data_IF_796847260589
#
_entry.id   IF_796847260589
#
_cell.length_a   1.000
_cell.length_b   1.000
_cell.length_c   1.000
_cell.angle_alpha   90.00
_cell.angle_beta   90.00
_cell.angle_gamma   90.00
#
_symmetry.space_group_name_H-M   'P 1'
#
loop_
_entity.id
_entity.type
_entity.pdbx_description
1 polymer ?
#
# COMPACT_ATOMS: atom_id res chain seq x y z
N UNK A 1 13.99 11.37 6.57
CA UNK A 1 13.20 9.67 6.13
C UNK A 1 14.28 8.59 7.59
N UNK A 2 13.71 7.74 7.65
CA UNK A 2 14.55 6.87 8.51
C UNK A 2 14.49 5.74 7.95
N UNK A 3 15.33 5.10 8.36
CA UNK A 3 15.71 3.28 7.78
C UNK A 3 16.46 2.73 8.45
N UNK A 4 16.43 0.89 8.66
CA UNK A 4 16.64 0.40 9.57
C UNK A 4 18.07 -0.11 8.87
N UNK A 5 19.10 0.08 9.50
CA UNK A 5 20.51 -1.37 9.43
C UNK A 5 19.73 -2.45 8.84
N UNK A 6 20.31 -3.24 8.03
CA UNK A 6 20.12 -4.47 8.31
C UNK A 6 21.05 -5.43 8.84
N UNK A 7 22.59 -4.80 9.16
CA UNK A 7 23.59 -5.49 9.85
C UNK A 7 23.14 -5.24 11.72
N UNK A 8 22.93 -4.05 12.21
CA UNK A 8 22.83 -3.58 12.93
C UNK A 8 21.57 -3.15 13.41
N UNK A 9 20.42 -3.78 13.13
CA UNK A 9 19.16 -3.42 13.06
C UNK A 9 18.48 -1.85 13.89
N UNK A 10 19.66 -1.16 13.69
CA UNK A 10 19.42 0.77 14.53
C UNK A 10 18.87 1.16 13.23
N UNK A 11 17.71 2.11 13.83
CA UNK A 11 17.49 3.12 12.93
C UNK A 11 17.92 4.07 12.62
N UNK A 12 18.57 4.70 11.58
CA UNK A 12 19.18 5.71 11.07
C UNK A 12 18.58 6.73 10.30
N UNK A 13 19.26 8.01 10.62
CA UNK A 13 18.06 9.21 9.70
C UNK A 13 18.79 9.78 9.28
N UNK A 14 17.92 9.82 7.66
CA UNK A 14 18.41 10.85 6.51
C UNK A 14 17.67 12.05 6.40
N UNK A 15 18.77 12.61 5.83
CA UNK A 15 17.82 14.29 5.32
C UNK A 15 16.31 13.92 4.87
N UNK A 16 15.75 14.85 4.04
CA UNK A 16 14.31 14.71 3.40
C UNK A 16 13.89 13.95 2.48
N UNK A 17 12.46 13.65 2.38
CA UNK A 17 12.29 13.11 1.31
C UNK A 17 13.48 13.30 -0.59
N UNK A 18 13.71 12.29 -1.32
CA UNK A 18 14.10 12.66 -2.52
C UNK A 18 15.31 13.39 -2.04
N UNK A 19 16.07 13.29 -0.77
CA UNK A 19 17.63 13.96 -0.94
C UNK A 19 18.89 12.66 -1.41
N UNK A 20 19.75 13.18 -2.16
CA UNK A 20 20.52 12.38 -3.06
C UNK A 20 21.29 11.61 -1.99
N UNK A 21 21.30 11.46 -0.55
CA UNK A 21 21.96 11.13 0.32
C UNK A 21 21.16 9.72 0.57
N UNK A 22 20.00 9.80 0.60
CA UNK A 22 19.22 8.46 1.07
C UNK A 22 19.47 7.53 0.31
N UNK A 23 20.88 6.39 0.50
CA UNK A 23 20.62 4.94 0.42
C UNK A 23 19.72 4.45 -0.34
N UNK A 24 20.11 3.22 -1.46
CA UNK A 24 19.04 2.30 -1.62
C UNK A 24 18.60 1.79 -0.62
N UNK A 25 17.33 1.10 -0.48
CA UNK A 25 16.94 0.48 0.18
C UNK A 25 15.52 -0.57 -0.26
N UNK A 26 15.39 -1.55 0.23
CA UNK A 26 14.12 -2.25 0.31
C UNK A 26 13.48 -1.80 1.28
N UNK A 27 12.18 -2.13 0.82
CA UNK A 27 10.81 -1.70 1.35
C UNK A 27 9.70 -3.31 2.21
N UNK A 28 9.13 -3.26 3.25
CA UNK A 28 7.93 -3.84 3.58
C UNK A 28 6.56 -3.51 3.34
N UNK A 29 6.28 -4.25 1.99
CA UNK A 29 4.66 -4.38 2.65
C UNK A 29 3.86 -5.29 3.37
N UNK A 30 3.51 -5.07 4.53
CA UNK A 30 2.99 -6.26 5.53
C UNK A 30 1.35 -5.82 5.94
N UNK A 31 0.82 -6.73 6.46
CA UNK A 31 -0.23 -6.44 7.30
C UNK A 31 0.30 -6.39 8.58
N UNK A 32 -0.53 -5.11 9.08
CA UNK A 32 -0.61 -4.78 10.73
C UNK A 32 -0.76 -6.00 11.78
N UNK A 33 0.15 -6.35 12.38
CA UNK A 33 -0.76 -7.40 13.57
C UNK A 33 -1.02 -6.79 14.86
N UNK A 34 -1.45 -7.92 15.54
CA UNK A 34 -1.24 -6.78 17.63
C UNK A 34 0.27 -6.50 17.57
N UNK A 35 1.02 -6.97 17.61
CA UNK A 35 2.82 -6.94 18.23
C UNK A 35 3.60 -6.36 17.33
N UNK A 36 3.23 -4.97 16.54
CA UNK A 36 4.41 -4.12 15.92
C UNK A 36 5.10 -3.66 16.62
N UNK A 37 6.07 -3.56 16.12
CA UNK A 37 6.93 -2.57 16.84
C UNK A 37 7.24 -0.98 16.14
N UNK A 38 7.15 -0.09 17.32
CA UNK A 38 6.96 0.78 16.67
C UNK A 38 8.64 1.55 17.15
N UNK A 39 8.44 2.94 16.11
CA UNK A 39 9.64 3.66 16.31
C UNK A 39 10.49 3.45 17.75
N UNK A 40 9.48 4.28 18.43
CA UNK A 40 10.15 4.63 19.97
C UNK A 40 11.01 3.40 20.24
N UNK A 41 10.13 1.92 20.44
CA UNK A 41 11.05 0.80 20.80
C UNK A 41 12.19 0.30 19.65
N UNK A 42 11.81 0.94 18.74
CA UNK A 42 13.20 0.48 17.74
C UNK A 42 14.34 1.30 17.87
N UNK A 43 14.09 2.93 18.70
CA UNK A 43 15.40 3.86 19.04
C UNK A 43 15.94 3.14 20.01
N UNK A 44 15.84 1.67 21.45
CA UNK A 44 16.39 1.44 22.20
C UNK A 44 17.24 0.75 21.30
N UNK A 45 18.90 1.20 22.32
CA UNK A 45 19.73 0.21 21.10
C UNK A 45 19.64 -1.12 21.05
N UNK A 46 19.87 -1.71 19.68
CA UNK A 46 19.62 -3.56 19.99
C UNK A 46 20.24 -4.53 21.08
N UNK A 47 21.01 -4.08 21.46
CA UNK A 47 21.75 -4.58 23.05
C UNK A 47 20.59 -4.31 23.82
N UNK A 48 20.14 -3.60 24.19
CA UNK A 48 19.51 -3.05 25.13
C UNK A 48 17.66 -3.39 25.02
N UNK A 49 17.22 -4.51 24.03
CA UNK A 49 15.82 -4.16 23.61
C UNK A 49 15.43 -5.72 24.79
N UNK A 50 14.35 -5.39 25.46
CA UNK A 50 14.07 -6.11 26.14
C UNK A 50 13.57 -7.87 25.62
N UNK A 51 13.97 -9.10 26.22
CA UNK A 51 13.13 -9.93 25.76
C UNK A 51 11.86 -10.21 25.38
N UNK A 52 10.53 -9.40 26.05
CA UNK A 52 9.63 -9.00 25.68
C UNK A 52 9.36 -8.39 24.62
N UNK A 53 10.24 -7.55 23.86
CA UNK A 53 10.20 -7.02 23.02
C UNK A 53 10.82 -7.88 21.67
N UNK A 54 12.28 -8.08 21.36
CA UNK A 54 12.38 -9.12 20.54
C UNK A 54 11.81 -10.55 20.14
N UNK A 55 10.99 -10.89 21.40
CA UNK A 55 10.36 -12.21 21.28
C UNK A 55 9.00 -12.17 20.31
N UNK A 56 8.38 -10.52 19.93
CA UNK A 56 7.40 -10.21 19.50
C UNK A 56 7.29 -10.52 18.12
N UNK A 57 6.14 -10.91 17.37
CA UNK A 57 6.20 -11.78 16.27
C UNK A 57 6.09 -10.21 15.07
N UNK A 58 6.35 -9.23 15.56
CA UNK A 58 6.48 -7.95 14.40
C UNK A 58 8.00 -7.93 14.31
N UNK A 59 8.40 -7.85 15.94
CA UNK A 59 10.47 -7.79 15.80
C UNK A 59 10.96 -8.89 15.23
N UNK A 60 10.09 -10.25 14.99
CA UNK A 60 10.48 -11.56 14.06
C UNK A 60 10.62 -11.21 13.02
N UNK A 61 9.54 -10.52 12.37
CA UNK A 61 9.33 -10.30 11.02
C UNK A 61 10.34 -8.89 10.15
N UNK A 62 10.54 -8.15 11.37
CA UNK A 62 11.59 -6.90 11.29
C UNK A 62 12.69 -7.43 10.90
N UNK A 63 13.61 -9.06 11.54
CA UNK A 63 14.54 -9.66 11.35
C UNK A 63 14.47 -10.10 10.40
N UNK A 64 13.38 -10.74 9.93
CA UNK A 64 13.30 -11.60 8.62
C UNK A 64 13.36 -10.85 7.34
N UNK A 65 12.98 -9.46 7.38
CA UNK A 65 13.05 -8.70 6.41
C UNK A 65 14.28 -7.96 6.16
N UNK A 66 15.08 -7.57 7.31
CA UNK A 66 16.62 -7.19 7.50
C UNK A 66 17.61 -8.73 6.85
N UNK A 67 17.07 -9.51 6.67
CA UNK A 67 17.52 -11.24 7.06
C UNK A 67 17.53 -10.72 5.08
N UNK A 68 16.37 -11.12 4.95
CA UNK A 68 16.38 -11.12 2.73
C UNK A 68 17.03 -9.95 2.60
N UNK A 69 16.90 -8.85 2.54
CA UNK A 69 17.28 -7.37 2.76
C UNK A 69 18.50 -7.77 2.56
N UNK A 70 19.50 -8.20 3.16
CA UNK A 70 20.66 -8.49 3.36
C UNK A 70 21.55 -9.73 2.55
N UNK A 71 20.70 -10.96 2.49
CA UNK A 71 21.40 -11.57 1.20
C UNK A 71 21.28 -10.99 -0.29
N UNK A 72 20.18 -9.93 -0.26
CA UNK A 72 20.11 -9.66 -1.86
C UNK A 72 21.15 -8.35 -1.93
N UNK A 73 21.66 -7.94 -0.80
CA UNK A 73 23.24 -6.60 -0.52
C UNK A 73 22.10 -5.71 -0.07
N UNK A 74 21.31 -5.22 0.34
CA UNK A 74 20.86 -4.14 0.58
C UNK A 74 21.13 -4.28 2.16
N UNK A 75 21.47 -2.91 2.65
CA UNK A 75 22.35 -1.92 3.48
C UNK A 75 20.50 -1.46 4.23
N UNK A 76 20.35 -1.39 4.42
CA UNK A 76 18.73 -0.66 4.54
C UNK A 76 17.61 -1.18 3.91
N UNK A 77 16.46 -1.07 5.22
CA UNK A 77 14.94 -1.30 5.03
C UNK A 77 14.49 -0.20 5.32
N UNK A 78 12.81 -0.18 4.59
CA UNK A 78 11.83 0.99 5.55
C UNK A 78 11.13 -0.04 5.51
N UNK A 79 10.54 0.20 6.98
CA UNK A 79 9.09 -0.39 7.23
C UNK A 79 7.95 0.71 8.11
N UNK A 80 7.11 1.02 7.51
CA UNK A 80 6.15 1.76 8.23
C UNK A 80 5.84 1.93 9.93
N UNK A 81 6.10 0.57 10.37
CA UNK A 81 5.65 0.75 11.78
C UNK A 81 6.45 1.74 12.35
N UNK A 82 8.00 1.36 11.84
CA UNK A 82 9.13 1.71 12.53
C UNK A 82 9.62 2.65 12.12
N UNK A 83 9.68 3.52 10.70
CA UNK A 83 10.31 4.25 10.28
C UNK A 83 9.73 5.91 10.29
N UNK A 84 8.27 5.48 10.52
CA UNK A 84 7.47 6.87 10.73
C UNK A 84 7.27 7.08 11.98
N UNK A 85 7.35 8.30 12.91
CA UNK A 85 6.97 8.95 14.24
C UNK A 85 5.57 9.13 14.10
N UNK A 86 4.86 8.06 14.48
CA UNK A 86 2.96 8.50 14.48
C UNK A 86 3.22 9.09 15.88
N UNK A 87 3.72 9.71 16.75
CA UNK A 87 3.71 10.23 17.73
C UNK A 87 3.42 11.95 17.19
N UNK A 88 4.38 12.11 15.78
CA UNK A 88 4.61 13.57 15.38
C UNK A 88 3.69 13.56 14.24
N UNK A 89 2.26 14.73 14.65
CA UNK A 89 1.09 14.75 13.61
C UNK A 89 1.74 15.18 12.30
N UNK A 90 2.94 15.63 12.45
CA UNK A 90 3.32 16.58 11.49
C UNK A 90 3.85 15.77 10.51
N UNK A 91 4.48 15.00 11.05
CA UNK A 91 5.71 13.58 10.68
C UNK A 91 4.74 12.46 9.72
N UNK A 92 3.83 12.48 10.61
CA UNK A 92 2.77 11.12 9.69
C UNK A 92 1.87 11.91 8.62
N UNK A 93 2.21 13.15 8.98
CA UNK A 93 1.14 13.90 7.58
C UNK A 93 1.76 14.11 6.72
N UNK A 94 3.37 14.57 6.51
CA UNK A 94 4.24 14.18 5.66
C UNK A 94 4.64 12.47 5.20
N UNK A 95 4.89 11.78 6.13
CA UNK A 95 5.48 10.73 5.86
C UNK A 95 3.57 9.93 4.89
N UNK A 96 2.55 9.96 4.97
CA UNK A 96 1.69 9.77 4.11
C UNK A 96 1.37 10.23 3.25
N UNK A 97 1.17 11.40 3.17
CA UNK A 97 1.58 12.58 1.45
C UNK A 97 2.89 11.79 0.63
N UNK A 98 3.96 11.16 1.38
CA UNK A 98 4.97 10.67 0.50
C UNK A 98 4.92 9.14 0.54
N UNK A 99 3.88 8.20 1.00
CA UNK A 99 3.80 7.40 1.13
C UNK A 99 3.44 6.20 -0.25
N UNK A 100 3.60 7.02 -1.26
CA UNK A 100 3.66 6.12 -2.63
C UNK A 100 4.79 6.60 -3.00
N UNK A 101 5.81 7.59 -2.91
CA UNK A 101 6.96 7.20 -3.47
C UNK A 101 8.08 6.80 -2.56
N UNK A 102 7.75 6.52 -0.96
CA UNK A 102 8.54 5.94 -0.24
C UNK A 102 8.77 4.20 -1.36
N UNK A 103 7.70 3.81 -1.83
CA UNK A 103 7.35 2.69 -2.22
C UNK A 103 8.02 2.95 -3.48
N UNK A 104 7.36 3.85 -4.24
CA UNK A 104 8.21 4.06 -5.66
C UNK A 104 9.60 4.13 -5.28
N UNK A 105 10.45 4.27 -5.02
CA UNK A 105 11.66 4.91 -4.97
C UNK A 105 12.90 3.93 -4.07
N UNK A 106 11.90 3.17 -3.69
CA UNK A 106 12.55 1.65 -2.94
C UNK A 106 12.83 0.49 -4.13
N UNK A 107 13.95 0.00 -4.16
CA UNK A 107 14.86 -0.38 -5.22
C UNK A 107 14.05 -2.36 -5.07
N UNK A 108 13.61 -2.67 -3.80
CA UNK A 108 12.52 -3.62 -4.31
C UNK A 108 11.65 -3.51 -2.67
N UNK A 109 10.27 -3.65 -3.23
CA UNK A 109 9.08 -3.73 -2.21
C UNK A 109 9.00 -5.95 -1.99
N UNK A 110 9.61 -6.05 -0.39
CA UNK A 110 8.95 -7.48 -0.20
C UNK A 110 7.45 -7.12 0.21
N UNK A 111 6.46 -7.85 -0.35
CA UNK A 111 5.13 -8.59 0.05
C UNK A 111 5.21 -9.39 1.08
N UNK A 112 5.18 -9.75 2.37
CA UNK A 112 5.02 -10.63 3.49
C UNK A 112 3.19 -10.88 3.62
N UNK A 113 2.95 -11.76 3.33
CA UNK A 113 1.92 -12.59 3.16
C UNK A 113 1.50 -13.43 4.33
N UNK A 114 1.31 -13.38 5.57
CA UNK A 114 1.44 -13.97 6.83
C UNK A 114 0.46 -15.65 6.43
N UNK A 115 -0.66 -15.14 5.85
CA UNK A 115 -2.20 -15.87 5.54
C UNK A 115 -1.85 -16.67 4.23
N UNK A 116 -0.51 -16.86 3.64
CA UNK A 116 -0.33 -17.66 2.61
C UNK A 116 0.57 -18.94 3.07
N UNK A 117 0.36 -20.18 3.27
CA UNK A 117 1.04 -21.10 3.30
C UNK A 117 2.47 -21.38 2.28
N UNK A 118 3.14 -22.15 3.11
CA UNK A 118 4.61 -22.16 2.42
C UNK A 118 4.50 -23.24 1.14
N UNK A 119 3.60 -24.31 1.15
CA UNK A 119 3.65 -25.76 0.36
C UNK A 119 2.38 -25.44 -1.15
N UNK A 120 2.34 -24.30 -1.45
CA UNK A 120 0.90 -24.06 -2.22
C UNK A 120 1.36 -23.10 -3.70
N UNK A 121 0.86 -23.96 -5.05
CA UNK A 121 0.78 -23.11 -5.84
C UNK A 121 -0.06 -21.63 -5.82
N UNK A 122 0.84 -20.75 -5.91
CA UNK A 122 0.06 -19.37 -6.05
C UNK A 122 -0.82 -18.73 -7.26
N UNK A 123 -0.69 -19.56 -8.69
CA UNK A 123 -0.80 -19.51 -9.56
C UNK A 123 -2.36 -20.35 -9.48
N UNK A 124 -2.56 -21.25 -8.63
CA UNK A 124 -3.73 -22.24 -8.32
C UNK A 124 -5.67 -21.74 -8.12
N UNK A 125 -6.06 -22.17 -8.99
CA UNK A 125 -7.49 -21.61 -8.50
C UNK A 125 -8.10 -21.93 -7.39
N UNK A 126 -8.20 -21.21 -6.36
CA UNK A 126 -8.14 -20.66 -5.26
C UNK A 126 -7.03 -21.38 -4.12
N UNK A 127 -6.77 -20.68 -4.65
CA UNK A 127 -5.20 -20.56 -3.65
C UNK A 127 -5.45 -19.75 -2.82
N UNK A 128 -4.69 -19.45 -1.74
CA UNK A 128 -4.83 -18.71 -0.37
C UNK A 128 -3.61 -17.74 -0.98
N UNK A 129 -2.78 -17.76 -1.55
CA UNK A 129 -2.65 -16.34 -2.41
C UNK A 129 -3.42 -15.48 -2.88
N UNK A 130 -4.48 -16.28 -3.36
CA UNK A 130 -5.62 -15.40 -3.99
C UNK A 130 -6.86 -14.68 -3.20
N UNK A 131 -6.49 -15.34 -2.60
CA UNK A 131 -7.55 -15.10 -1.04
C UNK A 131 -7.26 -14.27 -0.15
N UNK A 132 -5.88 -14.19 -0.12
CA UNK A 132 -5.15 -13.32 0.73
C UNK A 132 -5.69 -11.72 1.42
N UNK A 133 -5.82 -11.52 2.71
CA UNK A 133 -6.34 -10.35 2.69
C UNK A 133 -5.65 -9.07 2.63
N UNK A 134 -3.89 -9.42 2.25
CA UNK A 134 -3.19 -8.53 1.85
C UNK A 134 -3.79 -7.58 0.40
N UNK A 135 -4.63 -8.36 -0.77
CA UNK A 135 -5.30 -7.93 -1.61
C UNK A 135 -6.66 -7.19 -0.89
N UNK A 136 -6.86 -7.25 0.21
CA UNK A 136 -8.34 -6.63 0.37
C UNK A 136 -7.93 -5.62 1.28
N UNK A 137 -7.14 -4.84 1.69
CA UNK A 137 -6.22 -3.69 2.53
C UNK A 137 -6.16 -2.46 1.39
N UNK A 138 -6.78 -1.59 1.88
CA UNK A 138 -6.16 0.18 1.45
C UNK A 138 -5.00 0.44 0.79
N UNK A 139 -4.13 0.09 1.72
CA UNK A 139 -3.03 0.89 1.85
C UNK A 139 -2.20 -0.12 0.75
N UNK A 140 -2.32 -1.41 0.34
CA UNK A 140 -1.49 -2.19 -0.25
C UNK A 140 -1.73 -2.01 -1.55
N UNK A 141 -2.71 -1.13 -2.13
CA UNK A 141 -3.45 -0.81 -3.49
C UNK A 141 -1.91 0.22 -3.94
N UNK A 142 -1.41 0.99 -2.69
CA UNK A 142 -0.39 1.72 -3.19
C UNK A 142 1.05 0.73 -3.93
N UNK A 143 1.02 -0.12 -2.22
CA UNK A 143 2.24 -1.15 -2.16
C UNK A 143 2.14 -2.03 -3.38
N UNK A 144 1.02 -2.57 -3.86
CA UNK A 144 1.52 -3.30 -5.29
C UNK A 144 1.79 -2.13 -6.78
N UNK A 145 1.00 -1.24 -6.52
CA UNK A 145 0.72 -0.29 -7.99
C UNK A 145 2.42 0.42 -7.51
N UNK A 146 3.20 1.33 -6.64
CA UNK A 146 3.99 1.80 -6.83
C UNK A 146 5.58 1.76 -6.96
N UNK A 147 5.72 0.40 -6.43
CA UNK A 147 7.33 -0.08 -6.55
C UNK A 147 7.65 -0.61 -8.11
N UNK A 148 8.26 -0.47 -8.43
CA UNK A 148 9.11 -1.26 -9.75
C UNK A 148 9.34 -2.59 -9.47
N UNK A 149 10.03 -3.07 -9.11
CA UNK A 149 10.17 -4.39 -8.61
C UNK A 149 9.62 -5.18 -7.11
N UNK A 150 8.79 -6.24 -7.36
CA UNK A 150 7.83 -6.34 -5.89
C UNK A 150 8.12 -7.87 -5.64
N UNK A 151 8.39 -9.01 -4.98
CA UNK A 151 8.81 -9.69 -4.23
C UNK A 151 7.52 -10.68 -3.22
N UNK A 152 6.65 -11.34 -3.67
CA UNK A 152 5.81 -12.32 -2.10
C UNK A 152 6.63 -13.14 -1.96
N UNK A 153 6.45 -13.11 -0.66
CA UNK A 153 7.05 -13.82 0.69
C UNK A 153 5.44 -14.49 1.19
N UNK A 154 5.50 -16.00 1.53
CA UNK A 154 4.27 -16.73 2.14
C UNK A 154 4.92 -16.10 3.77
N UNK A 155 4.25 -17.24 4.73
CA UNK A 155 4.27 -16.76 6.25
C UNK A 155 5.49 -17.81 6.72
N UNK A 156 6.34 -18.54 6.08
CA UNK A 156 7.54 -18.99 5.61
C UNK A 156 8.67 -18.23 5.55
N UNK A 157 8.55 -16.81 5.14
CA UNK A 157 9.22 -16.16 4.32
C UNK A 157 10.45 -16.95 2.98
N UNK A 158 9.18 -17.91 2.49
CA UNK A 158 9.77 -18.34 1.28
C UNK A 158 9.59 -17.25 -0.03
N UNK A 159 10.17 -17.55 -1.36
CA UNK A 159 9.42 -16.28 -2.31
C UNK A 159 8.34 -17.58 -2.24
N UNK A 160 7.05 -16.35 -3.08
CA UNK A 160 6.63 -17.11 -3.76
C UNK A 160 6.94 -16.76 -5.57
N UNK A 161 7.13 -15.90 -5.12
CA UNK A 161 7.23 -14.99 -6.76
C UNK A 161 7.17 -13.57 -6.97
N UNK A 162 7.40 -12.91 -8.38
CA UNK A 162 7.75 -11.95 -8.21
C UNK A 162 5.82 -11.21 -8.98
N UNK A 163 6.06 -9.55 -8.98
CA UNK A 163 4.59 -8.90 -9.47
C UNK A 163 4.37 -9.53 -11.17
N UNK A 164 5.71 -9.60 -11.74
CA UNK A 164 5.75 -9.77 -13.34
C UNK A 164 5.61 -11.84 -13.11
N UNK A 165 5.52 -12.36 -12.44
CA UNK A 165 5.81 -13.92 -12.94
C UNK A 165 4.15 -14.61 -12.20
N UNK A 166 3.14 -13.46 -11.36
CA UNK A 166 2.44 -13.79 -11.02
C UNK A 166 1.32 -12.50 -11.51
N UNK A 167 1.53 -11.86 -12.58
CA UNK A 167 0.96 -10.98 -13.27
C UNK A 167 -0.59 -11.30 -13.57
N UNK A 168 -1.01 -12.89 -13.89
CA UNK A 168 -2.48 -13.12 -14.16
C UNK A 168 -2.87 -13.52 -12.91
N UNK A 169 -2.19 -14.20 -11.91
CA UNK A 169 -2.93 -14.03 -10.92
C UNK A 169 -3.67 -12.64 -9.89
N UNK A 170 -2.93 -11.71 -10.00
CA UNK A 170 -2.70 -10.54 -9.66
C UNK A 170 -3.87 -10.13 -10.37
N UNK A 171 -4.04 -9.82 -11.32
CA UNK A 171 -4.76 -9.02 -12.43
C UNK A 171 -6.48 -9.47 -12.05
N UNK A 172 -6.44 -11.09 -12.21
CA UNK A 172 -7.70 -11.88 -11.50
C UNK A 172 -8.32 -11.36 -10.31
N UNK A 173 -7.47 -11.31 -9.12
CA UNK A 173 -7.64 -11.32 -8.01
C UNK A 173 -8.45 -9.59 -7.96
N UNK A 174 -7.65 -8.98 -8.64
CA UNK A 174 -7.48 -7.35 -8.15
C UNK A 174 -8.33 -6.82 -8.90
N UNK A 175 -8.23 -7.48 -10.51
CA UNK A 175 -9.41 -6.61 -11.58
C UNK A 175 -8.16 -5.43 -12.10
N UNK A 176 -6.87 -5.69 -11.73
CA UNK A 176 -5.86 -4.60 -12.09
C UNK A 176 -5.52 -4.74 -13.79
N UNK A 177 -5.80 -4.09 -14.88
CA UNK A 177 -4.69 -4.30 -16.05
C UNK A 177 -3.45 -4.15 -15.32
N UNK A 178 -2.57 -5.71 -15.85
CA UNK A 178 -1.48 -5.61 -15.66
C UNK A 178 -0.45 -4.33 -15.92
N UNK A 179 -0.43 -3.71 -17.14
CA UNK A 179 -0.01 -3.04 -17.75
C UNK A 179 -0.08 -1.58 -16.21
N UNK A 180 -0.83 -1.39 -15.70
CA UNK A 180 -0.76 -0.57 -14.70
C UNK A 180 -0.08 -0.98 -13.65
N UNK A 181 -0.03 -2.02 -12.82
CA UNK A 181 1.08 -2.31 -11.73
C UNK A 181 2.49 -2.60 -12.49
N UNK A 182 2.35 -3.19 -13.71
CA UNK A 182 4.18 -3.39 -14.34
C UNK A 182 4.78 -1.90 -14.56
N UNK A 183 4.01 -0.84 -14.48
CA UNK A 183 4.52 0.43 -15.05
C UNK A 183 4.99 0.51 -16.71
N UNK A 184 4.29 -0.48 -17.20
CA UNK A 184 3.96 0.18 -19.07
C UNK A 184 3.16 0.90 -19.37
N UNK A 185 2.18 1.22 -18.49
CA UNK A 185 1.39 2.27 -18.78
C UNK A 185 1.72 3.57 -17.89
N UNK A 186 1.26 5.10 -18.52
CA UNK A 186 1.26 5.99 -17.09
C UNK A 186 0.10 5.80 -16.17
N UNK A 187 -0.12 5.82 -15.48
CA UNK A 187 -1.49 5.97 -14.27
C UNK A 187 -2.02 7.42 -14.85
N UNK A 188 -0.96 8.29 -15.06
CA UNK A 188 -1.81 9.56 -14.80
C UNK A 188 -2.98 9.71 -16.29
N UNK A 189 -2.41 9.19 -17.48
CA UNK A 189 -2.42 9.74 -18.87
C UNK A 189 -3.42 8.26 -19.15
N UNK A 190 -2.74 7.10 -18.73
CA UNK A 190 -3.78 6.07 -19.31
C UNK A 190 -4.92 4.94 -18.73
N UNK A 191 -5.05 6.05 -17.58
CA UNK A 191 -6.66 4.63 -17.02
C UNK A 191 -6.63 6.03 -16.35
N UNK A 192 -7.96 5.65 -16.61
CA UNK A 192 -9.54 6.60 -16.27
C UNK A 192 -9.92 7.07 -14.69
N UNK A 193 -10.27 7.97 -13.92
CA UNK A 193 -10.32 8.22 -12.51
C UNK A 193 -11.31 6.85 -12.10
N UNK A 194 -12.51 6.52 -12.77
CA UNK A 194 -13.47 5.05 -12.90
C UNK A 194 -12.94 3.84 -12.84
N UNK A 195 -11.84 4.14 -13.01
CA UNK A 195 -10.64 2.63 -13.74
C UNK A 195 -9.80 2.35 -12.10
N UNK A 196 -9.11 3.58 -12.01
CA UNK A 196 -8.43 3.64 -10.50
C UNK A 196 -9.58 3.69 -9.36
N UNK A 197 -10.77 4.17 -9.40
CA UNK A 197 -11.28 3.78 -7.98
C UNK A 197 -11.91 2.60 -8.00
N UNK A 198 -11.94 1.56 -8.75
CA UNK A 198 -12.42 0.51 -8.97
C UNK A 198 -11.22 -0.86 -8.32
N UNK A 199 -10.32 0.10 -8.62
CA UNK A 199 -9.07 -0.99 -7.75
C UNK A 199 -9.28 -0.85 -6.32
N UNK A 200 -9.87 0.25 -5.62
CA UNK A 200 -9.98 0.18 -4.39
C UNK A 200 -11.38 -0.31 -4.04
N UNK A 201 -12.43 -1.11 -4.89
CA UNK A 201 -14.07 -0.67 -4.54
C UNK A 201 -14.30 -1.91 -3.37
N UNK A 202 -13.03 -2.91 -3.89
CA UNK A 202 -13.06 -4.46 -3.23
C UNK A 202 -12.41 -4.43 -2.12
N UNK A 203 -11.67 -3.13 -1.59
CA UNK A 203 -10.78 -2.65 -0.24
C UNK A 203 -10.81 -2.61 1.07
N UNK A 204 -10.73 -2.72 1.86
CA UNK A 204 -11.31 -2.03 3.30
C UNK A 204 -9.76 -1.36 4.05
N UNK A 205 -10.53 -0.61 4.47
CA UNK A 205 -9.81 0.45 5.58
C UNK A 205 -10.03 0.20 7.46
N UNK A 206 -9.54 0.57 8.15
CA UNK A 206 -9.99 -0.17 9.56
C UNK A 206 -10.48 1.33 9.92
N UNK A 207 -9.69 2.62 9.97
CA UNK A 207 -10.43 4.00 9.74
C UNK A 207 -11.14 4.26 8.43
N UNK A 208 -12.19 4.84 8.55
CA UNK A 208 -13.29 5.55 6.99
C UNK A 208 -12.57 6.31 6.58
N UNK A 209 -11.48 7.18 7.16
CA UNK A 209 -11.10 8.21 6.03
C UNK A 209 -9.59 7.48 5.14
N UNK A 210 -8.91 6.49 6.07
CA UNK A 210 -8.29 5.44 5.28
C UNK A 210 -8.30 4.94 3.79
N UNK A 211 -9.86 5.15 3.80
CA UNK A 211 -9.92 5.10 2.42
C UNK A 211 -9.61 6.08 1.43
N UNK A 212 -9.84 7.41 1.52
CA UNK A 212 -9.18 8.48 0.60
C UNK A 212 -8.15 8.76 0.53
N UNK A 213 -7.08 8.48 1.86
CA UNK A 213 -5.72 8.52 1.77
C UNK A 213 -5.14 7.64 1.31
N UNK A 214 -5.75 6.48 1.24
CA UNK A 214 -4.77 4.95 0.89
C UNK A 214 -5.04 5.45 -0.80
N UNK A 215 -5.76 6.52 -1.47
CA UNK A 215 -5.33 6.79 -2.87
C UNK A 215 -4.93 8.09 -3.53
N UNK A 216 -4.85 8.37 -2.29
CA UNK A 216 -3.68 10.03 -3.25
C UNK A 216 -2.58 9.68 -3.65
N UNK A 217 -1.84 9.45 -3.52
CA UNK A 217 -0.45 8.35 -4.51
C UNK A 217 -1.47 7.81 -6.23
N UNK A 218 -2.31 7.14 -5.81
CA UNK A 218 -2.60 6.79 -7.09
C UNK A 218 -3.12 7.58 -8.06
N UNK A 219 -3.59 8.77 -7.42
CA UNK A 219 -4.39 10.36 -8.00
C UNK A 219 -3.07 11.29 -8.18
N UNK A 220 -1.92 10.53 -7.91
CA UNK A 220 -1.14 12.32 -7.70
C UNK A 220 -1.65 13.25 -6.89
N UNK A 221 -2.38 13.04 -6.17
CA UNK A 221 -2.98 14.57 -4.90
C UNK A 221 -2.82 14.52 -3.81
N UNK A 222 -2.28 15.50 -3.06
CA UNK A 222 -2.39 15.87 -1.28
C UNK A 222 -3.44 16.21 -0.94
N UNK A 223 -3.53 16.14 0.38
CA UNK A 223 -4.58 16.78 1.12
C UNK A 223 -3.89 16.85 2.46
N UNK A 224 -4.67 17.52 3.55
CA UNK A 224 -4.52 17.72 5.41
C UNK A 224 -5.34 16.06 5.51
N UNK A 225 -4.80 15.23 6.53
CA UNK A 225 -4.75 14.05 7.46
C UNK A 225 -5.93 14.47 8.05
N UNK A 226 -7.48 14.28 8.48
CA UNK A 226 -8.19 15.27 9.29
C UNK A 226 -8.65 13.38 9.48
N UNK A 227 -8.40 12.89 11.07
CA UNK A 227 -8.93 11.87 11.39
C UNK A 227 -10.28 12.33 12.39
N UNK A 228 -11.51 11.81 12.12
CA UNK A 228 -12.51 11.98 12.77
C UNK A 228 -13.47 13.04 11.85
N UNK A 229 -13.19 13.10 9.98
CA UNK A 229 -14.00 13.45 9.39
C UNK A 229 -14.53 12.60 8.69
N UNK A 230 -14.69 11.52 9.00
CA UNK A 230 -15.60 10.86 8.29
C UNK A 230 -15.56 10.24 7.05
N UNK A 231 -16.62 10.25 6.22
CA UNK A 231 -16.55 9.83 4.75
C UNK A 231 -16.61 11.49 3.73
N UNK A 232 -15.96 12.61 4.86
CA UNK A 232 -15.74 13.96 3.93
C UNK A 232 -14.66 13.67 3.62
N UNK A 233 -13.95 13.21 3.90
CA UNK A 233 -12.03 12.88 3.45
C UNK A 233 -12.53 12.41 2.68
N UNK A 234 -13.26 11.59 1.66
CA UNK A 234 -13.52 10.67 0.43
C UNK A 234 -14.16 11.43 -0.48
N UNK A 235 -15.03 12.58 0.36
CA UNK A 235 -15.01 14.00 -0.74
C UNK A 235 -13.87 14.42 -0.97
N UNK A 236 -13.22 15.21 -0.13
CA UNK A 236 -12.45 15.74 -0.30
C UNK A 236 -11.55 15.56 -1.52
N UNK A 237 -10.86 14.44 -1.23
CA UNK A 237 -9.84 13.64 -2.30
C UNK A 237 -10.97 13.31 -4.26
N UNK A 238 -12.41 13.54 -3.98
CA UNK A 238 -13.07 13.71 -4.96
C UNK A 238 -12.73 14.71 -5.57
N UNK A 239 -12.69 16.30 -4.66
CA UNK A 239 -12.16 17.44 -4.83
C UNK A 239 -11.05 18.13 -5.46
N UNK A 240 -9.71 17.42 -4.89
CA UNK A 240 -8.42 17.69 -4.84
C UNK A 240 -8.29 16.68 -6.58
N UNK A 241 -9.06 15.88 -6.98
CA UNK A 241 -8.93 15.43 -8.30
C UNK A 241 -9.33 16.07 -9.39
N UNK A 242 -10.48 16.68 -9.02
CA UNK A 242 -11.56 17.66 -10.22
C UNK A 242 -10.28 18.97 -10.22
N UNK A 243 -9.79 19.13 -9.44
CA UNK A 243 -8.85 20.53 -9.92
C UNK A 243 -8.21 19.90 -10.54
N UNK A 244 -7.39 18.89 -10.90
CA UNK A 244 -6.03 18.70 -11.81
C UNK A 244 -6.57 17.78 -12.98
N UNK A 245 -7.78 17.33 -12.89
CA UNK A 245 -8.31 16.54 -13.93
C UNK A 245 -9.87 16.87 -14.76
N UNK A 246 -10.12 16.99 -16.30
CA UNK A 246 -10.85 17.09 -16.62
C UNK A 246 -11.56 15.50 -16.93
N UNK A 247 -10.90 14.39 -16.69
CA UNK A 247 -11.94 13.27 -16.69
C UNK A 247 -13.09 12.79 -15.78
N UNK A 248 -14.27 13.15 -16.72
CA UNK A 248 -15.89 12.99 -16.18
C UNK A 248 -15.96 11.35 -15.73
N UNK A 249 -15.29 10.46 -16.07
CA UNK A 249 -15.43 9.01 -15.26
C UNK A 249 -15.78 9.26 -13.96
N UNK A 250 -14.95 10.24 -12.92
CA UNK A 250 -15.17 10.09 -11.88
C UNK A 250 -16.99 10.31 -11.02
N UNK A 251 -17.18 10.50 -12.22
CA UNK A 251 -19.15 10.32 -12.33
C UNK A 251 -19.55 9.26 -12.27
N UNK A 252 -19.08 8.21 -12.98
CA UNK A 252 -19.46 7.06 -13.58
C UNK A 252 -19.68 5.76 -12.64
N UNK A 253 -20.13 6.39 -11.43
CA UNK A 253 -21.03 5.29 -9.84
C UNK A 253 -22.17 4.54 -11.02
N UNK A 254 -22.27 3.37 -10.36
CA UNK A 254 -23.43 2.52 -10.14
C UNK A 254 -24.72 2.96 -9.66
N UNK A 255 -25.70 2.51 -9.99
CA UNK A 255 -27.05 3.22 -9.50
C UNK A 255 -26.56 1.84 -7.80
N UNK A 256 -27.48 2.92 -6.72
CA UNK A 256 -27.60 1.68 -5.40
C UNK A 256 -28.82 1.18 -6.52
N UNK A 257 -28.91 -0.17 -5.99
CA UNK A 257 -29.97 -1.24 -5.40
C UNK A 257 -31.07 -0.87 -4.73
N UNK A 258 -32.09 -0.76 -5.12
CA UNK A 258 -33.57 -0.44 -4.56
C UNK A 258 -33.56 -1.11 -2.94
N UNK A 259 -32.94 -1.92 -3.03
CA UNK A 259 -33.23 -2.45 -1.17
C UNK A 259 -31.94 -1.85 -0.16
N UNK A 260 -31.24 -0.82 -0.67
CA UNK A 260 -30.02 -0.11 0.49
C UNK A 260 -30.56 1.22 0.77
N UNK A 261 -31.54 1.52 1.04
CA UNK A 261 -32.36 2.85 1.92
C UNK A 261 -32.01 3.11 3.28
N UNK A 262 -30.70 2.27 3.24
CA UNK A 262 -30.46 2.42 5.12
C UNK A 262 -28.98 2.91 5.03
N UNK A 263 -28.79 3.50 4.20
CA UNK A 263 -27.25 4.54 4.46
C UNK A 263 -27.48 5.56 3.01
N UNK A 264 -28.31 6.70 3.44
CA UNK A 264 -27.72 8.08 2.97
C UNK A 264 -26.72 8.30 3.45
N UNK A 265 -25.44 7.31 2.78
CA UNK A 265 -24.10 8.82 3.10
C UNK A 265 -23.71 9.37 1.77
N UNK A 266 -23.86 10.77 1.93
CA UNK A 266 -24.04 11.95 1.05
C UNK A 266 -22.32 12.18 0.33
N UNK A 267 -21.79 10.94 0.53
CA UNK A 267 -20.56 10.71 0.05
C UNK A 267 -19.88 9.35 -0.72
N UNK A 268 -19.56 9.24 -1.97
CA UNK A 268 -19.72 8.09 -2.86
C UNK A 268 -18.43 7.43 -2.98
N UNK A 269 -18.47 6.68 -2.55
CA UNK A 269 -17.16 5.52 -2.10
C UNK A 269 -16.68 4.57 -3.26
N UNK A 270 -15.73 3.99 -3.09
CA UNK A 270 -14.61 3.49 -4.31
C UNK A 270 -15.69 2.08 -4.50
N UNK A 271 -16.54 1.55 -3.78
CA UNK A 271 -17.19 0.46 -3.82
C UNK A 271 -18.56 0.83 -4.80
N UNK A 272 -18.87 2.18 -5.39
CA UNK A 272 -20.01 1.70 -6.41
C UNK A 272 -19.27 2.80 -8.06
N UNK A 273 -18.26 1.68 -8.02
CA UNK A 273 -17.29 1.68 -9.34
C UNK A 273 -17.20 -0.06 -9.45
N UNK A 274 -17.73 -0.82 -8.85
CA UNK A 274 -17.69 -2.04 -8.99
C UNK A 274 -17.58 -2.63 -10.37
N UNK A 275 -18.49 -1.31 -11.01
CA UNK A 275 -18.15 -2.26 -12.62
C UNK A 275 -17.40 -1.92 -14.05
N UNK A 276 -16.77 -1.09 -13.85
CA UNK A 276 -15.86 -0.65 -14.94
C UNK A 276 -15.28 -1.75 -15.74
N UNK A 277 -15.91 -2.81 -16.34
CA UNK A 277 -15.57 -4.12 -16.57
C UNK A 277 -14.97 -3.57 -18.44
N UNK A 278 -13.84 -2.76 -18.14
CA UNK A 278 -12.81 -2.72 -19.64
C UNK A 278 -13.12 -1.62 -20.30
N UNK A 279 -12.65 -0.82 -21.15
CA UNK A 279 -12.81 0.42 -21.31
C UNK A 279 -13.36 0.93 -23.01
N UNK A 280 -14.93 1.66 -22.66
CA UNK A 280 -15.15 2.29 -23.47
C UNK A 280 -14.13 3.77 -23.17
N UNK A 281 -13.49 4.10 -24.07
CA UNK A 281 -13.39 5.72 -23.81
C UNK A 281 -14.53 6.46 -23.81
N UNK A 282 -14.68 7.43 -23.19
CA UNK A 282 -15.97 8.33 -23.09
C UNK A 282 -15.12 9.14 -24.43
N UNK A 283 -15.93 8.98 -25.92
CA UNK A 283 -15.72 9.91 -26.96
C UNK A 283 -16.25 10.79 -26.38
N UNK A 284 -15.28 12.08 -26.69
CA UNK A 284 -15.89 12.88 -26.45
C UNK A 284 -16.70 13.28 -26.76
N UNK A 285 -18.66 13.81 -26.01
CA UNK A 285 -19.38 14.73 -26.73
C UNK A 285 -18.96 16.22 -26.50
#
# INVERSE_FOLDING_TARGET
>A
MRLINTSTHEIESFPRFAHPDIPPYAILSHRWGPDEVSLQEMQVSASHRSLSLVSRFGYQKILKCCEVAASFGFEHVWIDTCCIDKTNNVELTEAINSMFNYYRNAEVCYAYLMDVPDDEDPAAKGSQFRASEWFKRGWTLQELIAPDSLVFYDSGWEEIGTKFSLKNAIAEVTFIDPKAFLGIRDLKVDFSIAQKMSWASRRRTERTEDMAYCLMGIFGVNMPMIYGEGGRAFRRLQLEILKTSGDHSILAWSEPRATDYRYKCDHKEPHEFLAVKVPTPFQNI
#
